data_IF_348451792273
#
_entry.id   IF_348451792273
#
_cell.length_a   1.000
_cell.length_b   1.000
_cell.length_c   1.000
_cell.angle_alpha   90.00
_cell.angle_beta   90.00
_cell.angle_gamma   90.00
#
_symmetry.space_group_name_H-M   'P 1'
#
loop_
_entity.id
_entity.type
_entity.pdbx_description
1 polymer ?
#
# COMPACT_ATOMS: atom_id res chain seq x y z
N UNK A 1 -7.46 4.89 9.59
CA UNK A 1 -6.41 4.10 9.15
C UNK A 1 -6.25 3.09 10.54
N UNK A 2 -6.58 2.22 10.39
CA UNK A 2 -6.52 1.02 11.89
C UNK A 2 -4.32 1.01 11.95
N UNK A 3 -4.01 1.06 12.87
CA UNK A 3 -2.32 1.37 13.70
C UNK A 3 -1.87 0.63 12.93
N UNK A 4 -2.07 -0.95 12.84
CA UNK A 4 -2.03 -2.01 11.72
C UNK A 4 -1.43 -1.80 10.03
N UNK A 5 -2.53 -1.11 9.95
CA UNK A 5 -2.39 -0.80 8.26
C UNK A 5 -1.63 0.26 8.33
N UNK A 6 -1.90 1.61 8.65
CA UNK A 6 -0.90 2.13 9.05
C UNK A 6 0.62 2.18 8.80
N UNK A 7 0.81 0.93 9.65
CA UNK A 7 2.15 0.28 9.96
C UNK A 7 2.60 -0.52 8.60
N UNK A 8 1.65 -1.38 8.38
CA UNK A 8 2.03 -2.05 7.11
C UNK A 8 2.23 -0.93 5.84
N UNK A 9 1.64 0.21 5.21
CA UNK A 9 1.88 0.67 4.50
C UNK A 9 3.30 1.84 4.56
N UNK A 10 3.73 1.98 5.75
CA UNK A 10 5.06 2.59 5.61
C UNK A 10 5.98 1.47 5.58
N UNK A 11 5.75 0.29 6.14
CA UNK A 11 6.69 -1.11 5.70
C UNK A 11 6.86 -1.49 4.62
N UNK A 12 5.64 -1.31 4.07
CA UNK A 12 5.99 -1.27 2.37
C UNK A 12 6.69 -0.87 1.83
N UNK A 13 7.33 0.50 1.72
CA UNK A 13 8.29 0.90 0.93
C UNK A 13 9.28 0.34 0.90
N UNK A 14 9.53 -0.53 2.36
CA UNK A 14 11.06 -0.95 2.22
C UNK A 14 10.79 -2.52 1.98
N UNK A 15 9.46 -3.27 1.92
CA UNK A 15 8.97 -4.62 1.43
C UNK A 15 8.18 -4.28 0.08
N UNK A 16 8.24 -4.14 -0.88
CA UNK A 16 7.82 -4.16 -1.90
C UNK A 16 7.23 -5.03 -2.63
N UNK A 17 8.25 -6.44 -2.98
CA UNK A 17 8.18 -7.55 -3.35
C UNK A 17 6.60 -7.99 -2.77
N UNK A 18 6.94 -8.31 -1.11
CA UNK A 18 5.33 -8.84 -0.83
C UNK A 18 4.67 -7.95 -0.59
N UNK A 19 4.44 -6.58 -1.32
CA UNK A 19 3.00 -6.29 -1.30
C UNK A 19 2.73 -6.58 -2.93
N UNK A 20 3.45 -6.31 -3.56
CA UNK A 20 2.80 -7.05 -5.18
C UNK A 20 2.78 -8.25 -5.44
N UNK A 21 3.30 -9.01 -4.06
CA UNK A 21 2.39 -10.32 -3.86
C UNK A 21 1.03 -11.06 -3.10
N UNK A 22 1.22 -9.58 -2.27
CA UNK A 22 0.17 -10.09 -1.05
C UNK A 22 -1.07 -9.33 -1.59
N UNK A 23 -1.09 -8.15 -1.97
CA UNK A 23 -1.80 -7.11 -2.14
C UNK A 23 -1.94 -6.55 -0.53
N UNK A 24 -2.17 -5.24 -0.46
CA UNK A 24 -2.53 -4.58 1.31
C UNK A 24 -3.53 -3.96 1.28
N UNK A 25 -3.84 -4.49 2.87
CA UNK A 25 -5.22 -3.88 3.53
C UNK A 25 -4.83 -2.14 3.71
N UNK A 26 -6.22 -1.49 3.57
CA UNK A 26 -6.61 -0.18 3.78
C UNK A 26 -7.72 0.08 3.56
N UNK A 27 -7.83 1.01 4.68
CA UNK A 27 -9.30 1.29 5.36
C UNK A 27 -10.17 0.42 5.54
N UNK A 28 -9.87 -1.08 6.10
CA UNK A 28 -10.94 -2.31 6.41
C UNK A 28 -11.01 -2.98 5.18
N UNK A 29 -10.28 -3.17 3.81
CA UNK A 29 -10.48 -3.59 2.32
C UNK A 29 -9.07 -3.92 2.05
N UNK A 30 -8.77 -5.08 1.51
CA UNK A 30 -8.22 -5.95 0.53
C UNK A 30 -7.98 -5.13 -0.89
N UNK A 31 -6.56 -4.60 -1.16
CA UNK A 31 -6.10 -3.86 -2.91
C UNK A 31 -5.42 -4.90 -3.21
N UNK A 32 -5.45 -5.11 -4.44
CA UNK A 32 -4.65 -5.42 -5.36
C UNK A 32 -3.78 -4.33 -5.46
N UNK A 33 -2.08 -4.45 -5.30
CA UNK A 33 -0.98 -3.53 -5.44
C UNK A 33 -0.85 -3.49 -6.75
N UNK A 34 -1.02 -2.17 -7.66
CA UNK A 34 -0.11 -2.59 -8.77
C UNK A 34 1.49 -1.19 -9.16
N UNK A 35 1.45 -0.94 -7.67
CA UNK A 35 2.88 -0.30 -8.23
C UNK A 35 3.37 -0.54 -7.00
N UNK A 36 4.62 -0.34 -6.45
CA UNK A 36 5.09 -0.38 -5.04
C UNK A 36 6.92 0.00 -5.68
N UNK A 37 6.83 1.07 -5.16
CA UNK A 37 8.86 1.45 -5.42
C UNK A 37 8.73 2.50 -4.38
N UNK A 38 9.94 3.16 -4.29
CA UNK A 38 10.69 3.97 -3.02
C UNK A 38 9.72 5.28 -2.68
N UNK A 39 8.82 6.13 -3.42
CA UNK A 39 8.05 7.31 -3.47
C UNK A 39 6.66 7.23 -3.85
N UNK A 40 6.01 5.56 -4.11
CA UNK A 40 4.65 5.43 -4.02
C UNK A 40 4.41 4.02 -3.79
N UNK A 41 3.12 3.85 -3.27
CA UNK A 41 2.37 2.60 -3.38
C UNK A 41 0.81 2.87 -4.05
N UNK A 42 0.75 2.30 -5.25
CA UNK A 42 -1.02 2.12 -5.62
C UNK A 42 -1.42 0.94 -5.52
N UNK A 43 -2.85 0.95 -5.29
CA UNK A 43 -3.93 -0.17 -4.70
C UNK A 43 -4.84 0.01 -5.93
N UNK A 44 -5.49 -1.12 -5.73
CA UNK A 44 -6.94 -1.19 -6.93
C UNK A 44 -7.68 -1.95 -6.87
N UNK A 45 -8.80 -2.07 -6.29
CA UNK A 45 -9.66 -3.05 -5.92
C UNK A 45 -11.09 -2.25 -6.64
N UNK A 46 -11.58 -3.41 -7.78
CA UNK A 46 -12.49 -3.35 -8.97
C UNK A 46 -12.23 -1.56 -9.55
N UNK A 47 -13.18 -0.97 -9.18
CA UNK A 47 -13.04 0.63 -9.98
C UNK A 47 -12.39 1.64 -8.90
N UNK A 48 -12.41 1.23 -7.47
CA UNK A 48 -11.90 2.08 -6.59
C UNK A 48 -10.14 1.62 -6.32
N UNK A 49 -9.50 2.60 -5.20
CA UNK A 49 -8.29 2.28 -5.64
C UNK A 49 -7.46 3.74 -4.76
N UNK A 50 -6.40 3.11 -4.51
CA UNK A 50 -5.52 4.48 -3.61
C UNK A 50 -4.10 4.60 -3.82
N UNK A 51 -3.76 5.80 -3.99
CA UNK A 51 -2.64 6.26 -4.09
C UNK A 51 -1.52 6.38 -2.35
N UNK A 52 -0.71 5.92 -1.94
CA UNK A 52 0.01 6.60 -0.83
C UNK A 52 0.92 7.16 -1.35
N UNK A 53 1.80 8.35 -1.10
CA UNK A 53 3.49 8.76 -1.32
C UNK A 53 3.70 8.58 -0.34
N UNK A 54 5.28 8.71 -0.16
CA UNK A 54 5.88 8.89 0.76
C UNK A 54 6.10 9.96 0.79
N UNK A 55 6.47 10.90 1.88
CA UNK A 55 7.33 12.04 1.87
C UNK A 55 8.70 11.81 2.76
N UNK A 56 9.19 13.02 2.71
CA UNK A 56 10.83 13.29 3.16
C UNK A 56 10.81 13.04 4.70
N UNK A 57 9.41 13.06 5.47
CA UNK A 57 9.69 12.86 6.94
C UNK A 57 9.40 11.47 7.54
#
# INVERSE_FOLDING_TARGET
LEQTEATAAGKGFQNKDALLGTGMKFEGEKYFVLQADDERIIGKKGSTGFFIYKTGQ
#
